data_IF_315030935440
#
_entry.id   IF_315030935440
#
_cell.length_a   1.000
_cell.length_b   1.000
_cell.length_c   1.000
_cell.angle_alpha   90.00
_cell.angle_beta   90.00
_cell.angle_gamma   90.00
#
_symmetry.space_group_name_H-M   'P 1'
#
loop_
_entity.id
_entity.type
_entity.pdbx_description
1 polymer ?
#
# COMPACT_ATOMS: atom_id res chain seq x y z
N UNK A 1 11.64 19.95 9.27
CA UNK A 1 12.22 20.88 9.77
C UNK A 1 10.86 21.80 10.22
N UNK A 2 10.58 21.58 12.05
CA UNK A 2 9.78 22.45 12.20
C UNK A 2 10.06 24.07 12.50
N UNK A 3 11.10 24.47 13.05
CA UNK A 3 11.24 25.95 13.57
C UNK A 3 13.33 25.40 13.41
N UNK A 4 13.31 26.52 14.23
CA UNK A 4 15.30 26.21 13.91
C UNK A 4 15.81 25.27 15.07
N UNK A 5 14.86 25.23 15.87
CA UNK A 5 14.97 24.17 17.25
C UNK A 5 14.80 22.99 17.35
N UNK A 6 13.55 22.50 16.04
CA UNK A 6 12.93 21.74 16.41
C UNK A 6 12.66 21.01 14.76
N UNK A 7 12.77 19.41 14.79
CA UNK A 7 12.76 18.90 13.66
C UNK A 7 11.58 17.57 14.22
N UNK A 8 10.58 17.64 13.56
CA UNK A 8 9.64 16.23 13.25
C UNK A 8 10.25 14.92 12.44
N UNK A 9 9.80 13.93 12.93
CA UNK A 9 9.81 12.68 12.11
C UNK A 9 8.62 12.00 12.36
N UNK A 10 7.82 11.70 11.57
CA UNK A 10 7.16 10.53 10.96
C UNK A 10 7.15 9.68 11.05
N UNK A 11 6.92 8.38 12.04
CA UNK A 11 6.79 6.79 11.46
C UNK A 11 5.31 6.36 11.44
N UNK A 12 5.82 5.34 10.34
CA UNK A 12 4.17 4.59 9.96
C UNK A 12 3.84 3.56 10.83
N UNK A 13 3.66 2.71 10.73
CA UNK A 13 3.17 1.37 12.01
C UNK A 13 4.43 0.12 11.77
N UNK A 14 5.24 0.08 11.04
CA UNK A 14 6.01 -0.55 10.81
C UNK A 14 7.07 -0.56 11.39
N UNK A 15 7.28 0.65 11.26
CA UNK A 15 8.45 1.15 12.31
C UNK A 15 8.12 1.22 14.72
N UNK A 16 9.30 0.84 15.02
CA UNK A 16 9.17 0.15 16.29
C UNK A 16 10.11 1.23 17.08
N UNK A 17 9.94 0.51 18.45
CA UNK A 17 10.90 1.21 19.76
C UNK A 17 12.03 1.49 19.12
N UNK A 18 12.90 0.28 18.48
CA UNK A 18 14.26 0.13 18.22
C UNK A 18 14.66 1.19 17.25
N UNK A 19 13.92 1.43 16.63
CA UNK A 19 14.36 2.48 15.24
C UNK A 19 14.35 4.13 15.83
N UNK A 20 13.31 4.09 16.70
CA UNK A 20 12.97 5.99 16.71
C UNK A 20 14.17 5.78 17.96
N UNK A 21 14.53 4.84 18.65
CA UNK A 21 15.86 4.61 19.39
C UNK A 21 17.74 4.93 18.81
N UNK A 22 17.21 4.47 17.25
CA UNK A 22 18.42 4.46 16.51
C UNK A 22 18.38 6.11 16.00
N UNK A 23 17.17 6.39 15.79
CA UNK A 23 17.14 8.28 15.26
C UNK A 23 17.40 8.95 16.33
N UNK A 24 17.27 8.62 17.93
CA UNK A 24 17.36 9.72 18.92
C UNK A 24 19.22 9.71 19.32
N UNK A 25 19.60 8.75 18.94
CA UNK A 25 21.13 8.20 18.86
C UNK A 25 21.95 9.28 17.88
N UNK A 26 21.17 9.10 17.09
CA UNK A 26 21.92 9.81 15.70
C UNK A 26 22.11 11.83 16.51
N UNK A 27 20.64 11.99 16.97
CA UNK A 27 20.86 13.51 17.52
C UNK A 27 21.93 13.48 18.90
N UNK A 28 22.37 12.49 19.18
CA UNK A 28 23.22 12.30 20.62
C UNK A 28 22.52 12.56 21.94
N UNK A 29 21.24 12.27 21.65
CA UNK A 29 20.50 11.71 23.08
C UNK A 29 20.67 11.03 23.74
N UNK A 30 20.98 11.23 24.96
CA UNK A 30 21.10 10.06 26.38
C UNK A 30 19.54 9.49 27.21
N UNK A 31 18.31 10.65 26.00
CA UNK A 31 17.62 10.04 26.27
C UNK A 31 16.60 8.08 25.73
N UNK A 32 15.90 7.47 25.91
CA UNK A 32 15.70 6.15 25.27
C UNK A 32 14.01 6.38 25.48
N UNK A 33 13.37 5.82 24.08
CA UNK A 33 12.17 5.76 24.27
C UNK A 33 12.05 4.00 24.75
N UNK A 34 11.31 3.96 25.86
CA UNK A 34 10.32 2.59 26.22
C UNK A 34 9.76 1.81 25.35
N UNK A 35 9.74 0.43 25.80
CA UNK A 35 8.46 -0.03 24.77
C UNK A 35 6.98 0.04 26.04
N UNK A 36 6.40 1.06 25.32
CA UNK A 36 4.82 1.25 26.64
C UNK A 36 3.73 0.43 25.92
N UNK A 37 3.26 -1.18 26.16
CA UNK A 37 2.40 -1.15 25.28
C UNK A 37 1.12 -0.71 25.95
N UNK A 38 1.05 -0.24 26.79
CA UNK A 38 -0.16 0.75 27.14
C UNK A 38 -0.45 2.03 26.35
N UNK A 39 0.04 1.98 24.83
CA UNK A 39 -0.54 3.12 24.12
C UNK A 39 -1.30 4.01 24.98
N UNK A 40 -1.01 5.13 25.31
CA UNK A 40 -2.09 6.18 25.88
C UNK A 40 -2.33 6.44 24.25
N UNK A 41 -3.47 6.73 23.67
CA UNK A 41 -4.38 7.49 22.79
C UNK A 41 -3.59 8.91 23.23
N UNK A 42 -3.53 9.63 21.68
CA UNK A 42 -2.72 10.95 21.86
C UNK A 42 -4.10 11.72 22.68
N UNK A 43 -3.66 12.46 22.92
CA UNK A 43 -5.13 12.99 23.68
C UNK A 43 -6.38 14.10 23.13
N UNK A 44 -6.89 13.53 22.35
CA UNK A 44 -8.23 13.48 21.84
C UNK A 44 -8.83 14.52 22.23
N UNK A 45 -9.36 15.23 21.93
CA UNK A 45 -10.14 16.42 22.35
C UNK A 45 -11.06 15.45 22.70
N UNK A 46 -12.34 15.34 24.14
CA UNK A 46 -13.13 14.65 24.62
C UNK A 46 -14.39 14.63 23.63
N UNK A 47 -14.66 15.73 22.63
CA UNK A 47 -16.04 15.86 21.43
C UNK A 47 -15.87 15.05 20.29
N UNK A 48 -14.25 15.01 20.26
CA UNK A 48 -14.13 13.87 19.23
C UNK A 48 -13.71 12.17 19.22
N UNK A 49 -14.76 12.25 20.67
CA UNK A 49 -14.61 10.47 20.96
C UNK A 49 -15.71 10.08 20.96
N UNK A 50 -15.62 8.53 20.70
CA UNK A 50 -16.91 8.15 20.26
C UNK A 50 -17.88 7.57 21.43
N UNK A 51 -18.96 8.07 21.63
CA UNK A 51 -19.84 7.87 22.47
C UNK A 51 -21.06 6.90 22.64
N UNK A 52 -21.32 6.56 21.01
CA UNK A 52 -22.11 5.68 20.32
C UNK A 52 -21.32 4.23 20.17
N UNK A 53 -22.24 2.97 20.62
CA UNK A 53 -21.81 1.72 20.39
C UNK A 53 -21.39 1.68 19.03
N UNK A 54 -20.66 0.73 18.36
CA UNK A 54 -20.15 0.21 17.49
C UNK A 54 -19.94 -1.49 17.60
N UNK A 55 -20.22 -1.83 15.95
CA UNK A 55 -20.04 -3.23 15.69
C UNK A 55 -20.70 -4.34 16.37
N UNK A 56 -22.19 -3.65 17.15
CA UNK A 56 -22.97 -4.41 17.36
C UNK A 56 -23.38 -5.63 16.68
N UNK A 57 -23.23 -5.94 15.65
CA UNK A 57 -24.23 -7.31 14.91
C UNK A 57 -23.20 -8.08 15.16
N UNK A 58 -23.95 -9.46 15.14
CA UNK A 58 -22.84 -11.00 15.77
C UNK A 58 -22.29 -10.94 15.12
N UNK A 59 -22.25 -10.74 13.81
CA UNK A 59 -21.12 -11.14 12.85
C UNK A 59 -19.48 -10.48 13.28
N UNK A 60 -19.45 -9.42 13.90
CA UNK A 60 -18.40 -9.15 14.22
C UNK A 60 -17.55 -9.60 15.75
N UNK A 61 -18.68 -10.87 16.31
CA UNK A 61 -18.09 -11.18 17.61
C UNK A 61 -18.66 -12.45 17.03
N UNK A 62 -18.03 -13.41 15.64
CA UNK A 62 -18.27 -14.32 15.59
C UNK A 62 -16.94 -15.28 14.32
N UNK A 63 -16.80 -16.23 13.90
CA UNK A 63 -15.78 -16.60 13.39
C UNK A 63 -14.23 -16.16 13.65
N UNK A 64 -13.70 -16.57 14.72
CA UNK A 64 -12.85 -16.51 15.78
C UNK A 64 -11.64 -17.33 15.42
N UNK A 65 -11.57 -17.95 14.66
CA UNK A 65 -10.83 -19.15 13.96
C UNK A 65 -10.59 -19.00 12.65
N UNK A 66 -9.08 -19.30 12.02
CA UNK A 66 -8.99 -19.20 10.78
C UNK A 66 -9.92 -20.07 10.27
N UNK A 67 -10.01 -21.14 10.70
CA UNK A 67 -11.39 -21.81 9.57
C UNK A 67 -12.37 -21.95 9.49
N UNK A 68 -13.21 -21.17 10.31
CA UNK A 68 -14.62 -20.37 11.19
C UNK A 68 -15.00 -19.34 9.84
N UNK A 69 -13.62 -18.60 9.84
CA UNK A 69 -13.23 -17.09 8.73
C UNK A 69 -13.06 -17.58 7.77
N UNK A 70 -12.41 -18.51 7.18
CA UNK A 70 -12.37 -19.37 5.47
C UNK A 70 -13.79 -19.55 5.20
N UNK A 71 -14.10 -19.98 5.94
CA UNK A 71 -16.01 -20.50 5.63
C UNK A 71 -16.75 -19.63 5.81
N UNK A 72 -16.74 -18.99 6.40
CA UNK A 72 -17.78 -17.22 6.44
C UNK A 72 -17.41 -16.28 4.91
N UNK A 73 -15.76 -16.22 4.67
CA UNK A 73 -15.43 -15.73 3.82
C UNK A 73 -16.00 -16.27 2.51
N UNK A 74 -16.01 -17.95 2.18
CA UNK A 74 -16.58 -18.75 0.94
C UNK A 74 -17.99 -18.50 1.33
N UNK A 75 -19.10 -18.64 1.93
CA UNK A 75 -20.31 -18.12 2.19
C UNK A 75 -20.56 -16.98 1.70
N UNK A 76 -19.87 -15.52 1.76
CA UNK A 76 -20.28 -15.20 1.26
C UNK A 76 -20.03 -14.34 0.17
N UNK A 77 -19.04 -15.16 -1.09
CA UNK A 77 -18.31 -15.40 -1.59
C UNK A 77 -19.44 -15.91 -2.83
N UNK A 78 -20.41 -16.83 -2.43
CA UNK A 78 -21.06 -17.79 -2.92
C UNK A 78 -22.36 -17.16 -3.33
N UNK A 79 -22.41 -15.87 -2.25
CA UNK A 79 -23.80 -15.52 -2.65
C UNK A 79 -24.07 -14.56 -4.00
N UNK A 80 -22.72 -14.51 -4.48
CA UNK A 80 -22.17 -13.61 -5.51
C UNK A 80 -21.25 -13.95 -7.15
N UNK A 81 -21.31 -13.08 -7.87
CA UNK A 81 -20.74 -13.62 -8.77
C UNK A 81 -18.79 -14.13 -8.37
N UNK A 82 -18.60 -14.68 -8.63
CA UNK A 82 -16.87 -14.75 -8.56
C UNK A 82 -16.28 -15.64 -9.57
N UNK A 83 -14.81 -15.16 -9.38
CA UNK A 83 -14.03 -15.29 -10.76
C UNK A 83 -13.43 -16.41 -11.04
N UNK A 84 -13.58 -17.78 -10.15
CA UNK A 84 -13.43 -18.52 -9.71
C UNK A 84 -14.07 -19.28 -10.61
N UNK A 85 -15.06 -18.87 -10.88
CA UNK A 85 -16.45 -20.30 -11.10
C UNK A 85 -17.56 -19.42 -11.78
N UNK A 86 -17.64 -18.50 -12.31
CA UNK A 86 -18.18 -17.48 -13.41
C UNK A 86 -17.01 -16.90 -14.92
N UNK A 87 -18.15 -16.63 -15.54
CA UNK A 87 -17.41 -15.90 -17.18
C UNK A 87 -18.03 -14.59 -16.55
N UNK A 88 -17.06 -13.45 -16.47
CA UNK A 88 -17.84 -12.06 -16.35
C UNK A 88 -17.40 -11.42 -17.98
N UNK A 89 -17.93 -11.10 -18.43
CA UNK A 89 -17.64 -10.56 -19.47
C UNK A 89 -17.51 -8.64 -19.46
N UNK A 90 -17.13 -8.08 -18.21
CA UNK A 90 -17.12 -6.84 -18.21
C UNK A 90 -15.40 -6.79 -18.15
N UNK A 91 -15.03 -5.59 -18.99
CA UNK A 91 -13.39 -5.11 -18.86
C UNK A 91 -12.32 -5.08 -17.98
N UNK A 92 -11.58 -3.81 -18.02
CA UNK A 92 -10.60 -3.40 -17.45
C UNK A 92 -10.92 -3.61 -15.71
N UNK A 93 -12.52 -3.01 -15.47
CA UNK A 93 -12.42 -2.57 -14.15
C UNK A 93 -12.51 -3.86 -12.87
N UNK A 94 -12.66 -5.32 -13.73
CA UNK A 94 -12.72 -6.09 -13.24
C UNK A 94 -11.35 -6.77 -12.82
N UNK A 95 -10.53 -7.12 -11.43
CA UNK A 95 -9.98 -8.07 -11.10
C UNK A 95 -9.54 -9.27 -11.95
N UNK A 96 -8.35 -9.73 -12.41
CA UNK A 96 -8.13 -10.53 -13.24
C UNK A 96 -7.09 -11.25 -12.32
N UNK A 97 -7.72 -13.40 -12.19
CA UNK A 97 -7.02 -13.98 -11.57
C UNK A 97 -4.95 -13.92 -12.25
N UNK A 98 -4.42 -13.74 -11.20
CA UNK A 98 -3.00 -14.08 -11.14
C UNK A 98 -2.59 -15.23 -10.42
N UNK A 99 -1.74 -15.95 -11.14
CA UNK A 99 -0.98 -17.04 -10.68
C UNK A 99 -0.60 -16.52 -8.66
N UNK A 100 -0.56 -17.30 -8.27
CA UNK A 100 0.10 -17.38 -6.56
C UNK A 100 1.72 -16.74 -6.84
N UNK A 101 2.49 -17.68 -7.68
CA UNK A 101 4.13 -17.44 -8.01
C UNK A 101 4.11 -16.09 -8.37
N UNK A 102 3.13 -15.50 -9.13
CA UNK A 102 3.42 -14.18 -9.67
C UNK A 102 2.76 -12.93 -8.53
N UNK A 103 2.22 -13.25 -7.63
CA UNK A 103 1.82 -12.25 -6.92
C UNK A 103 3.10 -12.43 -5.48
N UNK A 104 3.52 -13.31 -5.37
CA UNK A 104 4.96 -13.77 -4.01
C UNK A 104 5.41 -12.73 -4.31
N UNK A 105 6.64 -12.04 -4.71
CA UNK A 105 7.85 -11.55 -5.36
C UNK A 105 7.11 -10.14 -5.15
N UNK A 106 6.05 -9.63 -4.76
CA UNK A 106 5.54 -8.45 -4.49
C UNK A 106 5.45 -8.05 -2.90
N UNK A 107 5.17 -9.51 -2.39
CA UNK A 107 5.78 -9.75 -0.93
C UNK A 107 7.24 -9.53 -0.57
N UNK A 108 8.18 -9.27 -1.10
CA UNK A 108 9.69 -9.71 -0.58
C UNK A 108 9.68 -8.00 -0.59
N UNK A 109 10.86 -8.03 0.56
CA UNK A 109 11.55 -7.04 1.23
C UNK A 109 11.97 -6.19 0.25
N UNK A 110 12.78 -6.35 -0.51
CA UNK A 110 13.22 -5.25 -1.85
C UNK A 110 12.33 -4.88 -2.67
N UNK A 111 10.97 -5.46 -3.19
CA UNK A 111 9.94 -5.04 -3.67
C UNK A 111 9.43 -4.24 -2.64
N UNK A 112 8.59 -4.67 -1.67
CA UNK A 112 7.77 -3.91 -0.88
C UNK A 112 8.23 -2.99 0.52
N UNK A 113 9.16 -2.84 0.21
CA UNK A 113 9.82 -1.64 1.05
C UNK A 113 10.70 -0.74 0.80
N UNK A 114 11.41 -0.23 -0.28
CA UNK A 114 11.77 0.56 -0.79
C UNK A 114 10.81 2.07 -0.97
N UNK A 115 11.68 3.05 0.01
CA UNK A 115 10.57 4.45 0.00
C UNK A 115 10.17 4.88 -1.52
N UNK A 116 9.21 5.45 -2.10
CA UNK A 116 9.02 5.92 -3.64
C UNK A 116 10.31 6.99 -3.70
N UNK A 117 10.34 8.24 -3.17
CA UNK A 117 11.89 9.29 -2.70
C UNK A 117 13.26 8.30 -2.83
N UNK A 118 13.33 6.97 -2.40
CA UNK A 118 14.82 6.58 -2.05
C UNK A 118 15.91 7.11 -2.95
N UNK A 119 17.11 7.41 -2.83
CA UNK A 119 18.14 7.83 -3.92
C UNK A 119 18.34 7.14 -5.16
N UNK A 120 18.35 7.26 -6.56
CA UNK A 120 18.32 6.70 -7.10
C UNK A 120 19.13 5.60 -7.52
N UNK A 121 20.62 5.98 -6.67
CA UNK A 121 21.78 4.91 -6.72
C UNK A 121 21.07 4.00 -5.93
N UNK A 122 19.82 4.00 -5.43
CA UNK A 122 19.86 2.76 -4.35
C UNK A 122 18.50 1.84 -5.00
N UNK A 123 18.19 2.22 -5.73
CA UNK A 123 17.17 1.51 -6.73
C UNK A 123 17.17 0.89 -8.07
N UNK A 124 18.40 0.71 -8.43
CA UNK A 124 19.08 0.38 -9.60
C UNK A 124 18.08 -1.15 -10.03
N UNK A 125 17.63 -1.86 -9.24
CA UNK A 125 16.67 -2.88 -9.49
C UNK A 125 15.64 -2.02 -10.06
N UNK A 126 14.65 -1.72 -9.53
CA UNK A 126 13.31 -0.47 -10.29
C UNK A 126 13.78 -0.03 -11.24
N UNK A 127 14.96 0.43 -11.50
CA UNK A 127 15.35 1.11 -12.56
C UNK A 127 15.22 0.37 -14.09
N UNK A 128 16.19 -0.55 -13.81
CA UNK A 128 16.23 -1.86 -14.86
C UNK A 128 14.87 -2.19 -14.89
N UNK A 129 14.14 -2.93 -14.03
CA UNK A 129 12.69 -3.30 -13.87
C UNK A 129 11.35 -2.29 -15.10
N UNK A 130 11.90 -0.87 -14.65
CA UNK A 130 11.12 -0.14 -15.61
C UNK A 130 11.48 0.07 -16.70
N UNK A 131 12.58 0.33 -16.93
CA UNK A 131 13.25 0.29 -18.15
C UNK A 131 12.93 -0.98 -19.44
N UNK A 132 13.16 -2.28 -18.95
CA UNK A 132 13.05 -3.56 -19.41
C UNK A 132 11.33 -3.65 -19.94
N UNK A 133 10.24 -3.50 -18.84
CA UNK A 133 9.34 -3.28 -19.36
C UNK A 133 8.39 -2.01 -20.51
N UNK A 134 8.97 -0.86 -20.13
CA UNK A 134 8.88 -0.05 -21.20
C UNK A 134 9.04 -0.40 -22.51
N UNK A 135 10.75 -1.01 -22.60
CA UNK A 135 10.76 -1.60 -23.57
C UNK A 135 9.65 -2.66 -24.50
N UNK A 136 9.62 -3.55 -23.91
CA UNK A 136 8.93 -4.47 -24.10
C UNK A 136 7.82 -3.91 -24.11
N UNK A 137 6.61 -3.25 -23.68
CA UNK A 137 5.51 -2.31 -24.21
C UNK A 137 5.32 -1.77 -25.40
N UNK A 138 6.87 -1.07 -25.77
CA UNK A 138 6.70 -0.39 -27.04
C UNK A 138 7.05 -1.10 -27.97
N UNK A 139 7.68 -1.84 -27.79
CA UNK A 139 8.21 -3.43 -28.94
C UNK A 139 6.88 -3.92 -28.94
N UNK A 140 5.94 -4.32 -28.33
CA UNK A 140 4.49 -4.87 -28.28
C UNK A 140 3.63 -4.18 -28.75
N UNK A 141 3.53 -2.77 -28.76
CA UNK A 141 2.49 -1.88 -29.08
C UNK A 141 3.06 -0.87 -30.50
N UNK A 142 4.56 -1.10 -31.02
CA UNK A 142 4.81 -0.17 -31.90
C UNK A 142 5.00 0.98 -31.34
N UNK A 143 4.20 2.03 -30.15
CA UNK A 143 4.43 3.09 -30.17
C UNK A 143 6.10 3.72 -29.77
N UNK A 144 6.13 4.74 -29.66
CA UNK A 144 7.30 5.70 -29.74
C UNK A 144 7.98 5.52 -28.10
N UNK A 145 7.04 5.87 -27.10
CA UNK A 145 6.86 5.89 -25.90
C UNK A 145 6.28 5.50 -25.35
N UNK A 146 6.59 5.11 -23.77
CA UNK A 146 5.66 4.81 -22.91
C UNK A 146 5.81 5.42 -21.54
N UNK A 147 4.64 5.46 -20.79
CA UNK A 147 5.03 6.32 -19.58
C UNK A 147 4.27 5.56 -18.54
N UNK A 148 5.21 4.72 -17.52
CA UNK A 148 4.25 3.78 -16.35
C UNK A 148 3.76 4.87 -14.95
N UNK A 149 3.76 6.20 -15.49
CA UNK A 149 3.53 7.18 -14.32
C UNK A 149 1.77 7.10 -13.73
N UNK A 150 1.00 6.84 -15.14
CA UNK A 150 -0.71 6.87 -14.17
C UNK A 150 -0.72 5.57 -13.37
N UNK A 151 -1.76 5.73 -12.67
CA UNK A 151 -1.69 5.03 -11.32
C UNK A 151 -2.96 4.54 -11.68
N UNK A 152 -3.75 4.75 -12.62
CA UNK A 152 -5.52 3.96 -12.67
C UNK A 152 -5.39 4.31 -14.14
N UNK A 153 -6.71 3.73 -14.64
CA UNK A 153 -6.64 3.82 -16.54
C UNK A 153 -7.48 4.98 -16.83
N UNK A 154 -8.02 5.80 -15.85
CA UNK A 154 -8.77 7.17 -15.51
C UNK A 154 -7.49 8.45 -15.86
N UNK A 155 -6.80 8.04 -15.34
CA UNK A 155 -5.24 8.53 -14.97
C UNK A 155 -4.32 8.61 -16.24
N UNK A 156 -4.62 7.46 -16.76
CA UNK A 156 -4.12 6.83 -17.91
C UNK A 156 -4.37 7.97 -19.27
N UNK A 157 -5.81 7.73 -19.14
CA UNK A 157 -6.69 8.76 -20.19
C UNK A 157 -6.31 10.04 -20.66
N UNK A 158 -6.94 10.80 -18.72
CA UNK A 158 -6.57 12.06 -18.51
C UNK A 158 -5.26 12.68 -19.00
N UNK A 159 -4.03 11.75 -18.58
CA UNK A 159 -2.80 12.33 -19.03
C UNK A 159 -2.32 11.83 -20.29
N UNK A 160 -2.71 10.90 -21.35
CA UNK A 160 -2.99 11.03 -22.71
C UNK A 160 -3.72 12.43 -23.22
N UNK A 161 -4.89 12.78 -23.06
CA UNK A 161 -5.32 13.85 -23.69
C UNK A 161 -4.27 14.94 -23.11
N UNK A 162 -3.61 14.95 -21.94
CA UNK A 162 -3.12 16.28 -21.52
C UNK A 162 -1.73 16.59 -22.63
N UNK A 163 -1.19 14.92 -22.91
CA UNK A 163 -0.18 14.93 -24.11
C UNK A 163 -0.62 15.36 -25.48
N UNK A 164 -1.86 15.15 -25.94
CA UNK A 164 -2.17 16.04 -26.82
C UNK A 164 -2.54 17.08 -26.65
N UNK A 165 -3.16 17.41 -26.15
CA UNK A 165 -3.18 19.13 -25.91
C UNK A 165 -2.21 19.92 -25.89
N UNK A 166 -0.66 19.90 -25.55
CA UNK A 166 0.28 20.01 -25.44
C UNK A 166 0.67 19.94 -27.18
N UNK A 167 1.16 18.48 -27.59
CA UNK A 167 1.37 18.98 -28.84
C UNK A 167 1.08 20.08 -29.70
#
# INVERSE_FOLDING_TARGET
KVNSEMIAVSFDERKNVYRANQLLKIFNSTESIKDNPTRSLPNLPKNLLRTSKYLEHPVFNSYHSETEMLRYLKRLEDKDIALNRSMIALGSCTMKLNAVAEMIPISWREFAEPHPFAPVEQMEGYRKLFTDLKNWLRSITGFSGVSLQPNAGAQGEYAGLMVIRKY
#
